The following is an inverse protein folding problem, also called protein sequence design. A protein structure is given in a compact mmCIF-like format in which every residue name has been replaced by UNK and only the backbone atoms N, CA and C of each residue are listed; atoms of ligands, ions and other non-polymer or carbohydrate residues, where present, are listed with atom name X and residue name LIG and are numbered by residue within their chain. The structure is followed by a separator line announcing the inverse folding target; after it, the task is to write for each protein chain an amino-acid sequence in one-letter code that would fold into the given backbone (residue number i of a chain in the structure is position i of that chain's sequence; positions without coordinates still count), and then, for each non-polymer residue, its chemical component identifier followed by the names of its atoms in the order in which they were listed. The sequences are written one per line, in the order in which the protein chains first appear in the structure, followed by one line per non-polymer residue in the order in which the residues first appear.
data_IF_549855166049
#
_entry.id   IF_549855166049
#
_cell.length_a   1.000
_cell.length_b   1.000
_cell.length_c   1.000
_cell.angle_alpha   90.00
_cell.angle_beta   90.00
_cell.angle_gamma   90.00
#
_symmetry.space_group_name_H-M   'P 1'
#
loop_
_entity.id
_entity.type
_entity.pdbx_description
1 polymer ?
#
# COMPACT_ATOMS: atom_id res chain seq x y z
N UNK A 1 -20.68 -8.52 5.00
CA UNK A 1 -20.51 -7.29 4.07
C UNK A 1 -19.13 -6.84 3.51
N UNK A 2 -19.42 -6.09 2.89
CA UNK A 2 -17.92 -5.47 2.13
C UNK A 2 -17.56 -4.34 2.98
N UNK A 3 -16.47 -4.41 3.65
CA UNK A 3 -15.87 -3.61 3.94
C UNK A 3 -15.33 -1.88 3.13
N UNK A 4 -14.74 -1.08 3.85
CA UNK A 4 -14.39 0.22 2.28
C UNK A 4 -13.00 0.08 1.71
N UNK A 5 -12.52 -0.07 0.78
CA UNK A 5 -11.57 0.44 0.54
C UNK A 5 -11.01 1.55 -0.34
N UNK A 6 -9.78 2.47 -0.34
CA UNK A 6 -9.55 2.94 -1.29
C UNK A 6 -9.60 3.32 -2.07
N UNK A 7 -10.35 4.51 -3.25
CA UNK A 7 -10.57 4.16 -4.55
C UNK A 7 -9.36 4.11 -5.21
N UNK A 8 -9.36 3.20 -6.44
CA UNK A 8 -8.07 2.42 -7.08
C UNK A 8 -8.25 3.47 -8.42
N UNK A 9 -9.03 4.75 -8.76
CA UNK A 9 -9.07 5.40 -9.79
C UNK A 9 -9.42 4.47 -10.78
N UNK A 10 -8.79 5.02 -12.44
CA UNK A 10 -9.01 4.34 -13.41
C UNK A 10 -7.72 3.48 -13.70
N UNK A 11 -7.86 2.33 -13.91
CA UNK A 11 -6.58 1.15 -14.31
C UNK A 11 -6.10 1.53 -15.52
N UNK A 12 -4.74 2.21 -15.68
CA UNK A 12 -4.46 2.63 -16.81
C UNK A 12 -3.42 1.23 -17.61
N UNK A 13 -2.94 0.17 -17.28
CA UNK A 13 -2.91 -1.03 -17.58
C UNK A 13 -3.53 -1.95 -16.93
N UNK A 14 -3.68 -3.61 -18.18
CA UNK A 14 -4.67 -4.25 -18.17
C UNK A 14 -3.84 -5.34 -18.03
N UNK A 15 -2.06 -5.20 -17.88
CA UNK A 15 -1.25 -6.68 -17.53
C UNK A 15 -0.90 -6.28 -15.77
N UNK A 16 -0.81 -7.09 -15.40
CA UNK A 16 0.24 -7.21 -13.75
C UNK A 16 1.04 -8.22 -14.05
N UNK A 17 1.94 -8.50 -13.46
CA UNK A 17 3.28 -9.51 -13.31
C UNK A 17 2.66 -10.18 -11.73
N UNK A 18 3.17 -11.38 -11.71
CA UNK A 18 2.64 -11.84 -10.30
C UNK A 18 4.01 -11.55 -9.57
N UNK A 19 3.60 -11.59 -7.97
CA UNK A 19 4.41 -10.91 -6.99
C UNK A 19 5.41 -11.91 -7.07
N UNK A 20 5.41 -13.41 -7.42
CA UNK A 20 6.59 -14.11 -7.52
C UNK A 20 7.08 -14.00 -8.91
N UNK A 21 7.47 -13.56 -9.68
CA UNK A 21 8.06 -13.12 -10.68
C UNK A 21 8.35 -11.84 -10.67
N UNK A 22 8.62 -11.11 -9.28
CA UNK A 22 9.15 -9.84 -9.48
C UNK A 22 10.76 -9.82 -9.48
N UNK A 23 11.28 -11.03 -9.60
CA UNK A 23 12.59 -11.01 -9.72
C UNK A 23 13.01 -11.29 -11.27
N UNK A 24 12.22 -12.08 -11.91
CA UNK A 24 11.75 -12.28 -13.20
C UNK A 24 11.83 -10.97 -13.88
N UNK A 25 10.79 -10.28 -13.66
CA UNK A 25 11.08 -8.77 -14.39
C UNK A 25 11.70 -8.13 -14.62
N UNK A 26 12.25 -8.12 -13.45
CA UNK A 26 13.84 -7.33 -13.47
C UNK A 26 14.94 -7.77 -13.79
N UNK A 27 15.29 -8.82 -14.38
CA UNK A 27 16.32 -9.82 -14.70
C UNK A 27 16.04 -9.86 -16.00
N UNK A 28 15.25 -9.79 -16.66
CA UNK A 28 14.71 -10.90 -17.81
C UNK A 28 13.73 -9.53 -18.49
N UNK A 29 13.76 -8.24 -18.66
CA UNK A 29 12.60 -7.88 -19.70
C UNK A 29 12.85 -8.20 -20.26
N UNK A 30 11.21 -7.65 -21.10
CA UNK A 30 11.52 -8.46 -22.71
C UNK A 30 10.54 -9.92 -22.65
N UNK A 31 11.13 -10.97 -21.31
CA UNK A 31 11.17 -12.35 -22.05
C UNK A 31 9.36 -12.77 -21.83
N UNK A 32 8.58 -13.72 -21.96
CA UNK A 32 7.51 -14.10 -22.28
C UNK A 32 7.32 -15.22 -20.69
N UNK A 33 6.40 -15.01 -19.86
CA UNK A 33 6.04 -16.02 -19.25
C UNK A 33 4.75 -16.68 -18.80
N UNK A 34 4.42 -17.67 -19.11
CA UNK A 34 2.72 -18.29 -19.01
C UNK A 34 2.31 -17.95 -17.44
N UNK A 35 1.38 -17.37 -17.51
CA UNK A 35 0.17 -16.77 -16.13
C UNK A 35 -1.29 -17.04 -16.61
N UNK A 36 -1.72 -18.14 -16.07
CA UNK A 36 -3.33 -17.87 -16.03
C UNK A 36 -4.02 -18.60 -17.34
N UNK A 37 -3.15 -18.76 -18.51
CA UNK A 37 -3.57 -19.68 -19.61
C UNK A 37 -3.34 -18.52 -20.59
N UNK A 38 -2.83 -17.43 -20.00
CA UNK A 38 -2.16 -16.33 -21.34
C UNK A 38 -0.78 -16.20 -20.98
N UNK A 39 -0.17 -15.33 -21.75
CA UNK A 39 1.39 -15.42 -22.04
C UNK A 39 1.96 -13.72 -22.03
N UNK A 40 2.42 -13.17 -20.34
CA UNK A 40 2.59 -12.18 -20.22
C UNK A 40 4.07 -11.76 -20.37
N UNK A 41 4.42 -10.61 -21.22
CA UNK A 41 5.86 -10.04 -21.56
C UNK A 41 6.16 -8.93 -20.20
N UNK A 42 7.04 -9.39 -19.84
CA UNK A 42 7.85 -8.78 -18.84
C UNK A 42 8.29 -7.22 -18.94
N UNK A 43 7.80 -6.48 -18.81
CA UNK A 43 8.05 -4.86 -18.59
C UNK A 43 9.56 -4.86 -18.48
N UNK A 44 10.37 -3.69 -18.89
CA UNK A 44 11.24 -2.74 -18.68
C UNK A 44 11.01 -1.83 -17.45
N UNK A 45 12.09 -2.12 -16.51
CA UNK A 45 11.48 -1.17 -15.43
C UNK A 45 12.15 -0.20 -14.44
N UNK A 46 12.29 0.90 -14.67
CA UNK A 46 13.61 1.95 -14.38
C UNK A 46 13.05 2.38 -13.04
N UNK A 47 11.72 2.21 -12.33
CA UNK A 47 11.84 2.85 -10.83
C UNK A 47 10.86 1.54 -10.12
N UNK A 48 11.46 1.13 -9.10
CA UNK A 48 10.33 0.28 -7.89
C UNK A 48 10.24 1.73 -6.96
N UNK A 49 8.91 1.51 -6.85
CA UNK A 49 8.72 2.23 -5.53
C UNK A 49 8.05 0.63 -4.64
N UNK A 50 8.18 0.46 -3.53
CA UNK A 50 8.15 -0.94 -2.46
C UNK A 50 7.49 -0.03 -1.29
N UNK A 51 6.12 0.33 -1.07
CA UNK A 51 5.31 0.34 0.35
C UNK A 51 4.56 -0.37 0.58
N UNK A 52 4.61 -0.85 1.74
CA UNK A 52 4.42 -1.64 3.09
C UNK A 52 5.33 -3.55 2.23
N UNK A 53 5.37 -4.10 3.26
CA UNK A 53 5.46 -5.62 3.11
C UNK A 53 7.35 -5.61 3.17
N UNK A 54 7.86 -6.36 3.68
CA UNK A 54 9.18 -6.55 3.13
C UNK A 54 9.66 -8.02 2.32
N UNK A 55 10.13 -7.87 1.17
CA UNK A 55 9.93 -8.66 0.22
C UNK A 55 11.34 -9.83 0.20
N UNK A 56 12.10 -9.03 1.00
CA UNK A 56 13.28 -9.95 1.32
C UNK A 56 13.26 -10.88 2.55
N UNK A 57 12.04 -10.76 3.27
CA UNK A 57 11.48 -11.87 4.45
C UNK A 57 11.02 -12.78 3.70
N UNK A 58 10.39 -12.66 2.46
CA UNK A 58 9.13 -13.71 2.17
C UNK A 58 8.95 -13.99 0.90
N UNK A 59 10.13 -13.65 0.07
CA UNK A 59 10.15 -13.89 -1.71
C UNK A 59 11.18 -15.24 -1.71
N UNK A 60 11.11 -16.03 -2.40
CA UNK A 60 12.11 -17.26 -2.88
C UNK A 60 13.61 -16.58 -3.34
N UNK A 61 14.77 -17.01 -3.29
CA UNK A 61 15.47 -17.00 -3.87
C UNK A 61 16.02 -15.74 -3.54
N UNK A 62 16.53 -15.09 -2.75
CA UNK A 62 16.97 -13.70 -1.76
C UNK A 62 18.11 -13.45 -2.32
N UNK A 63 19.28 -14.27 -3.20
CA UNK A 63 20.41 -14.10 -3.52
C UNK A 63 19.64 -13.50 -5.41
N UNK A 64 18.90 -13.97 -6.12
CA UNK A 64 18.58 -13.80 -7.36
C UNK A 64 17.66 -12.73 -6.98
N UNK A 65 16.92 -12.33 -5.92
CA UNK A 65 16.10 -10.83 -5.45
C UNK A 65 17.45 -9.45 -5.53
N UNK A 66 17.99 -10.06 -4.82
CA UNK A 66 18.94 -8.82 -4.55
C UNK A 66 20.04 -8.52 -6.11
N UNK A 67 20.22 -9.25 -6.52
CA UNK A 67 20.81 -9.18 -8.24
C UNK A 67 19.53 -8.26 -8.93
N UNK A 68 18.37 -8.51 -8.68
CA UNK A 68 17.14 -8.28 -9.81
C UNK A 68 17.19 -6.71 -9.18
N UNK A 69 16.96 -6.17 -7.94
CA UNK A 69 16.89 -5.07 -7.42
C UNK A 69 17.85 -3.92 -7.46
N UNK A 70 18.79 -4.36 -8.06
CA UNK A 70 20.33 -3.75 -8.90
C UNK A 70 19.90 -3.56 -9.69
N UNK A 71 18.50 -3.75 -10.96
CA UNK A 71 18.52 -3.51 -12.27
C UNK A 71 17.83 -2.01 -13.02
N UNK A 72 17.17 -1.77 -11.71
CA UNK A 72 16.39 -0.35 -11.82
C UNK A 72 17.18 0.88 -11.38
N UNK A 73 17.00 1.92 -12.71
CA UNK A 73 17.38 2.96 -12.08
C UNK A 73 17.34 3.93 -10.32
N UNK A 74 16.16 3.55 -9.95
CA UNK A 74 15.90 3.61 -8.81
C UNK A 74 14.74 2.99 -7.81
N UNK A 75 15.63 2.91 -6.62
CA UNK A 75 14.72 2.04 -5.96
C UNK A 75 14.22 2.86 -4.68
N UNK A 76 12.67 2.74 -4.34
CA UNK A 76 12.32 3.75 -3.52
C UNK A 76 11.65 2.89 -2.73
N UNK A 77 11.48 2.90 -1.16
CA UNK A 77 11.08 2.14 0.01
C UNK A 77 10.39 3.16 1.09
N UNK A 78 9.08 2.91 1.46
CA UNK A 78 8.57 3.40 2.54
C UNK A 78 8.72 2.21 3.41
N UNK A 79 9.05 2.00 4.86
CA UNK A 79 8.93 1.39 6.00
C UNK A 79 9.05 1.93 6.80
N UNK A 80 8.67 1.49 8.11
CA UNK A 80 8.88 1.51 9.38
C UNK A 80 9.87 1.50 10.01
N UNK A 81 10.50 0.20 9.49
CA UNK A 81 11.62 -0.16 10.26
C UNK A 81 12.88 -0.55 8.83
N UNK A 82 14.18 -0.36 9.65
CA UNK A 82 15.26 -0.57 8.51
C UNK A 82 15.26 -1.86 8.16
N UNK A 83 14.59 -2.33 7.59
CA UNK A 83 14.84 -3.72 7.28
C UNK A 83 15.96 -4.05 5.94
N UNK A 84 16.06 -5.22 5.39
CA UNK A 84 16.74 -5.53 4.39
C UNK A 84 16.66 -5.16 3.10
N UNK A 85 15.32 -4.92 2.94
CA UNK A 85 14.51 -4.02 1.85
C UNK A 85 15.50 -3.13 1.86
N UNK A 86 15.02 -2.15 3.10
CA UNK A 86 16.21 -0.48 2.89
C UNK A 86 17.47 -0.55 2.16
N UNK A 87 18.11 -1.82 3.07
CA UNK A 87 19.72 -1.71 2.51
C UNK A 87 19.81 -2.07 0.92
N UNK A 88 18.65 -1.93 0.28
CA UNK A 88 19.08 -2.34 -1.21
C UNK A 88 18.36 -0.93 -2.07
N UNK A 89 17.92 -0.12 -1.22
CA UNK A 89 17.03 0.74 -2.13
C UNK A 89 17.97 2.35 -2.12
N UNK A 90 17.70 2.78 -2.51
CA UNK A 90 18.34 4.31 -3.26
C UNK A 90 18.02 5.49 -1.98
N UNK A 91 16.34 5.31 -1.94
CA UNK A 91 15.67 6.29 -1.07
C UNK A 91 14.98 5.74 -0.15
N UNK A 92 14.80 5.85 1.13
CA UNK A 92 14.01 5.49 2.32
C UNK A 92 13.45 6.52 2.84
N UNK A 93 12.12 6.29 2.79
CA UNK A 93 11.16 6.88 3.15
C UNK A 93 10.41 6.66 4.70
N UNK A 94 10.65 7.16 5.84
CA UNK A 94 10.19 6.59 7.20
C UNK A 94 8.94 6.76 7.47
N UNK A 95 8.37 5.50 7.38
CA UNK A 95 6.54 5.46 7.44
C UNK A 95 6.75 5.21 8.74
N UNK A 96 5.03 5.67 8.92
CA UNK A 96 4.85 5.37 10.78
C UNK A 96 4.28 3.91 11.02
N UNK A 97 4.43 3.67 12.35
CA UNK A 97 3.68 2.43 12.46
C UNK A 97 2.65 2.30 12.82
N UNK A 98 1.81 1.64 13.51
CA UNK A 98 0.39 1.56 13.41
C UNK A 98 -0.04 2.66 15.12
N UNK A 99 1.10 2.56 15.64
CA UNK A 99 1.30 3.12 17.04
C UNK A 99 1.06 4.75 17.00
N UNK A 100 1.61 5.02 15.28
CA UNK A 100 1.91 6.45 15.69
C UNK A 100 0.90 6.99 14.51
N UNK A 101 -0.22 6.19 14.02
CA UNK A 101 -1.63 7.04 13.41
C UNK A 101 -2.34 6.65 13.97
N UNK A 102 -3.37 6.90 13.31
CA UNK A 102 -5.10 6.35 13.60
C UNK A 102 -5.27 5.93 12.43
N UNK A 103 -6.16 4.62 12.46
CA UNK A 103 -6.64 3.34 11.58
C UNK A 103 -7.70 2.65 12.18
N UNK A 104 -8.10 2.30 11.46
CA UNK A 104 -8.82 0.93 11.74
C UNK A 104 -8.91 -0.48 11.14
N UNK A 105 -8.60 -1.35 12.24
CA UNK A 105 -8.43 -3.09 11.42
C UNK A 105 -9.56 -3.78 11.61
N UNK A 106 -9.61 -4.44 10.39
CA UNK A 106 -10.43 -5.45 9.93
C UNK A 106 -10.61 -6.80 9.59
N UNK A 107 -10.65 -8.07 10.50
CA UNK A 107 -10.23 -9.06 9.48
C UNK A 107 -10.98 -9.20 8.27
N UNK A 108 -10.08 -10.21 7.04
CA UNK A 108 -10.98 -10.22 5.87
C UNK A 108 -11.87 -11.64 5.72
N UNK A 109 -11.46 -12.59 7.31
CA UNK A 109 -12.28 -13.68 7.88
C UNK A 109 -13.24 -13.78 8.65
N UNK A 110 -12.67 -12.64 10.00
CA UNK A 110 -13.56 -12.14 10.72
C UNK A 110 -14.89 -10.97 11.36
N UNK A 111 -15.44 -11.16 12.13
CA UNK A 111 -16.76 -10.06 11.95
C UNK A 111 -16.25 -8.60 12.77
N UNK A 112 -15.09 -8.85 13.15
CA UNK A 112 -14.76 -7.68 14.26
C UNK A 112 -14.13 -6.50 13.44
N UNK A 113 -14.45 -5.06 13.29
CA UNK A 113 -13.84 -4.19 12.76
C UNK A 113 -13.56 -3.13 14.47
N UNK A 114 -12.44 -2.86 14.73
CA UNK A 114 -11.85 -2.40 15.71
C UNK A 114 -10.91 -0.58 15.48
N UNK A 115 -11.59 0.04 15.75
CA UNK A 115 -10.75 0.97 16.03
C UNK A 115 -9.38 1.09 16.41
N UNK A 116 -8.06 2.13 15.75
CA UNK A 116 -6.85 2.05 16.19
C UNK A 116 -6.47 3.49 16.12
N UNK A 117 -6.52 3.99 17.80
CA UNK A 117 -6.10 5.36 18.06
C UNK A 117 -4.78 5.45 17.94
N UNK A 118 -3.81 6.95 17.38
CA UNK A 118 -2.52 7.43 17.76
C UNK A 118 -2.23 7.39 19.08
N UNK A 119 -1.44 6.43 19.60
CA UNK A 119 -1.09 6.09 20.99
C UNK A 119 0.24 6.76 21.20
N UNK A 120 1.23 7.24 20.17
CA UNK A 120 2.66 7.81 20.30
C UNK A 120 2.85 8.72 19.12
N UNK A 121 3.70 10.15 19.39
CA UNK A 121 3.87 10.74 18.10
C UNK A 121 4.89 10.13 16.96
N UNK A 122 5.08 10.68 15.73
CA UNK A 122 5.60 9.73 15.20
C UNK A 122 7.00 9.99 15.15
N UNK A 123 7.84 8.90 15.12
CA UNK A 123 9.27 9.10 15.45
C UNK A 123 10.30 9.61 14.38
N UNK A 124 10.64 10.89 15.21
CA UNK A 124 11.93 11.49 13.80
C UNK A 124 11.05 12.05 12.89
N UNK A 125 11.09 11.63 12.05
CA UNK A 125 10.91 12.23 10.54
C UNK A 125 10.08 10.74 9.23
N UNK A 126 9.49 10.32 10.59
CA UNK A 126 8.75 8.98 10.10
C UNK A 126 6.89 10.15 9.76
N UNK A 127 6.62 9.60 8.44
CA UNK A 127 4.63 10.27 8.10
C UNK A 127 4.18 8.84 7.49
N UNK A 128 3.02 9.06 7.74
CA UNK A 128 2.13 8.28 7.05
C UNK A 128 1.95 7.97 5.82
N UNK A 129 2.08 7.11 5.51
CA UNK A 129 2.11 7.02 3.86
C UNK A 129 1.34 7.40 3.03
N UNK A 130 0.31 7.57 3.56
CA UNK A 130 -0.63 8.72 2.96
C UNK A 130 -0.25 9.85 2.69
N UNK A 131 0.70 10.59 3.85
CA UNK A 131 1.33 12.22 3.65
C UNK A 131 2.37 12.28 2.67
N UNK A 132 3.05 10.85 2.50
CA UNK A 132 4.47 10.67 1.87
C UNK A 132 3.97 10.73 0.44
N UNK A 133 2.60 10.17 0.14
CA UNK A 133 1.73 10.18 -1.15
C UNK A 133 1.14 11.40 -1.75
N UNK A 134 0.43 12.20 -0.90
CA UNK A 134 0.14 13.35 -0.88
C UNK A 134 0.75 14.14 -1.30
N UNK A 135 2.36 14.42 -0.54
CA UNK A 135 3.28 15.23 -0.80
C UNK A 135 3.47 15.35 -2.20
N UNK A 136 3.83 13.36 -2.49
CA UNK A 136 4.22 13.24 -3.77
C UNK A 136 3.52 14.15 -5.00
N UNK A 137 1.71 13.76 -4.68
CA UNK A 137 1.09 14.19 -5.20
C UNK A 137 1.24 15.79 -5.95
N UNK A 138 1.39 16.37 -4.67
CA UNK A 138 1.55 17.57 -4.97
C UNK A 138 2.13 18.21 -5.97
N UNK A 139 3.32 17.59 -5.80
CA UNK A 139 4.55 17.96 -6.88
C UNK A 139 4.14 17.40 -8.47
N UNK A 140 3.23 17.19 -8.56
CA UNK A 140 2.72 16.70 -9.85
C UNK A 140 1.71 17.71 -10.48
N UNK A 141 0.65 18.15 -9.27
CA UNK A 141 -0.64 19.47 -9.54
C UNK A 141 -1.96 18.46 -9.29
N UNK A 142 -1.73 16.87 -8.60
CA UNK A 142 -2.63 16.24 -7.96
C UNK A 142 -3.26 15.68 -6.81
N UNK A 143 -2.43 16.91 -5.74
CA UNK A 143 -2.65 16.46 -4.33
C UNK A 143 -4.25 16.36 -4.36
N UNK A 144 -5.45 17.59 -4.71
CA UNK A 144 -6.50 17.28 -4.54
C UNK A 144 -7.23 16.18 -4.99
N UNK A 145 -6.54 15.72 -6.32
CA UNK A 145 -7.17 14.36 -6.68
C UNK A 145 -7.11 12.97 -6.12
N UNK A 146 -5.87 12.99 -5.57
CA UNK A 146 -5.20 12.08 -4.71
C UNK A 146 -6.00 12.22 -3.27
N UNK A 147 -5.91 13.43 -2.52
CA UNK A 147 -6.83 13.22 -1.24
C UNK A 147 -8.43 13.47 -1.26
N UNK A 148 -9.06 13.52 -2.52
CA UNK A 148 -10.07 14.22 -2.52
C UNK A 148 -10.16 15.09 -1.14
N UNK A 149 -9.61 16.13 -0.88
CA UNK A 149 -9.54 17.17 0.22
C UNK A 149 -9.66 16.47 1.53
N UNK A 150 -9.62 15.47 2.21
CA UNK A 150 -9.78 14.63 3.24
C UNK A 150 -7.96 14.08 3.73
N UNK A 151 -7.56 14.76 4.89
CA UNK A 151 -6.60 14.21 6.22
C UNK A 151 -7.23 12.60 6.63
N UNK A 152 -6.50 12.28 7.34
CA UNK A 152 -6.22 11.21 7.73
C UNK A 152 -8.13 10.55 8.36
N UNK A 153 -8.09 11.33 8.96
CA UNK A 153 -9.44 11.30 10.19
C UNK A 153 -10.92 11.43 8.83
N UNK A 154 -10.40 12.48 7.91
CA UNK A 154 -11.40 12.51 6.97
C UNK A 154 -11.74 11.49 6.09
N UNK A 155 -10.83 10.52 5.93
CA UNK A 155 -10.45 9.37 5.31
C UNK A 155 -11.04 8.26 6.25
N UNK A 156 -10.79 8.57 7.22
CA UNK A 156 -11.60 7.11 8.26
C UNK A 156 -12.83 7.07 8.58
N UNK A 157 -13.59 8.12 8.38
CA UNK A 157 -14.75 8.60 8.70
C UNK A 157 -15.72 8.19 7.36
N UNK A 158 -15.16 8.58 6.53
CA UNK A 158 -15.30 8.40 4.91
C UNK A 158 -15.32 6.91 4.80
N UNK A 159 -14.10 5.81 4.97
CA UNK A 159 -14.84 4.82 4.45
C UNK A 159 -15.44 3.95 5.87
N UNK A 160 -15.53 4.84 6.88
CA UNK A 160 -16.91 4.18 7.72
C UNK A 160 -17.92 4.45 7.33
N UNK A 161 -18.18 5.58 6.56
CA UNK A 161 -19.73 5.34 6.42
C UNK A 161 -20.28 4.69 5.18
N UNK A 162 -18.62 4.58 4.24
CA UNK A 162 -19.05 3.55 3.35
C UNK A 162 -19.10 1.88 3.95
N UNK A 163 -18.80 1.72 5.13
CA UNK A 163 -18.75 0.23 5.73
C UNK A 163 -20.20 0.11 5.92
N UNK A 164 -21.00 1.27 6.72
CA UNK A 164 -21.74 1.14 7.15
C UNK A 164 -23.17 0.92 6.23
N UNK A 165 -23.19 1.95 5.39
CA UNK A 165 -24.06 1.67 4.14
C UNK A 165 -23.50 -0.01 3.56
N UNK A 166 -22.61 -0.72 3.17
CA UNK A 166 -22.77 -1.70 2.75
C UNK A 166 -23.21 -2.92 3.95
N UNK A 167 -22.75 -2.49 4.74
CA UNK A 167 -23.33 -3.47 6.05
C UNK A 167 -25.10 -3.54 6.27
N UNK A 168 -25.91 -2.31 5.97
CA UNK A 168 -27.27 -2.36 6.03
C UNK A 168 -27.69 -3.11 4.87
N UNK A 169 -27.10 -2.76 3.68
CA UNK A 169 -27.43 -3.63 2.47
C UNK A 169 -27.60 -4.95 2.48
N UNK A 170 -26.59 -5.69 3.67
CA UNK A 170 -26.32 -6.97 3.90
C UNK A 170 -27.47 -7.14 5.19
N UNK A 171 -28.11 -6.42 5.71
CA UNK A 171 -28.78 -6.88 7.14
C UNK A 171 -28.38 -6.77 8.30
N UNK A 172 -26.80 -6.11 8.19
CA UNK A 172 -26.63 -5.42 9.56
C UNK A 172 -26.45 -4.07 9.44
N UNK A 173 -26.79 -4.02 11.47
CA UNK A 173 -26.29 -2.30 10.98
C UNK A 173 -25.17 -2.20 12.16
N UNK A 174 -24.07 -1.46 11.56
CA UNK A 174 -23.45 -0.66 12.38
C UNK A 174 -23.56 0.67 13.35
N UNK A 175 -22.72 0.99 14.09
CA UNK A 175 -22.85 2.20 15.14
C UNK A 175 -22.48 3.49 13.65
N UNK A 176 -22.78 4.61 15.08
CA UNK A 176 -22.55 5.35 14.37
C UNK A 176 -20.86 5.90 14.32
N UNK A 177 -20.00 6.72 13.42
CA UNK A 177 -18.46 7.00 13.79
C UNK A 177 -18.37 7.36 14.83
N UNK A 178 -18.95 8.04 15.94
CA UNK A 178 -18.61 8.77 16.88
C UNK A 178 -18.57 7.65 18.08
N UNK A 179 -19.73 6.30 17.90
CA UNK A 179 -19.79 5.07 19.03
C UNK A 179 -19.01 4.39 18.57
N UNK A 180 -18.25 4.38 17.04
CA UNK A 180 -17.73 3.04 17.04
C UNK A 180 -15.94 3.75 17.13
N UNK A 181 -15.64 5.12 17.38
CA UNK A 181 -14.45 5.89 17.61
C UNK A 181 -14.07 5.68 18.64
N UNK A 182 -15.04 5.70 20.14
CA UNK A 182 -15.00 5.88 21.43
C UNK A 182 -14.69 4.52 22.15
#
# INVERSE_FOLDING_TARGET
FRKAAFPQGKRRLDRFIPVSRVADMLLQPGATIPFNGQNVTLPEIDLVWWAGGNPFHHHQDLHRLSNAFRKPATVIVNDSFFQPTCRLADIVLPATTFLERNDWAASAHGGAITPMHQLAEPFAKARNDHDIFAAMAERFGLREAFTEERDEMGWIRHMWGITRDNARRGGYDLPEFGTFWT
#
